data_IF_689013223900
#
_entry.id   IF_689013223900
#
_cell.length_a   1.000
_cell.length_b   1.000
_cell.length_c   1.000
_cell.angle_alpha   90.00
_cell.angle_beta   90.00
_cell.angle_gamma   90.00
#
_symmetry.space_group_name_H-M   'P 1'
#
loop_
_entity.id
_entity.type
_entity.pdbx_description
1 polymer ?
#
# COMPACT_ATOMS: atom_id res chain seq x y z
N UNK A 1 5.22 3.41 -16.49
CA UNK A 1 4.70 3.48 -15.42
C UNK A 1 3.51 2.53 -15.39
N UNK A 2 3.93 1.35 -14.90
CA UNK A 2 2.86 -0.26 -14.91
C UNK A 2 1.80 -0.42 -13.44
N UNK A 3 1.62 0.93 -13.41
CA UNK A 3 0.74 0.52 -11.96
C UNK A 3 -0.36 -0.28 -11.97
N UNK A 4 -1.03 -0.28 -13.42
CA UNK A 4 -2.50 -1.27 -13.61
C UNK A 4 -2.63 -2.59 -13.59
N UNK A 5 -1.86 -3.43 -13.67
CA UNK A 5 -1.48 -4.29 -14.09
C UNK A 5 -1.23 -6.01 -13.09
N UNK A 6 -0.47 -5.08 -12.02
CA UNK A 6 -0.11 -5.95 -10.66
C UNK A 6 -1.44 -5.93 -10.02
N UNK A 7 -1.88 -4.66 -9.99
CA UNK A 7 -2.88 -4.31 -9.08
C UNK A 7 -4.39 -5.28 -8.93
N UNK A 8 -5.00 -5.59 -10.85
CA UNK A 8 -5.23 -6.69 -11.27
C UNK A 8 -5.71 -8.07 -10.39
N UNK A 9 -4.15 -8.64 -11.01
CA UNK A 9 -3.28 -9.75 -10.23
C UNK A 9 -3.60 -9.98 -9.03
N UNK A 10 -3.55 -8.94 -8.12
CA UNK A 10 -3.20 -9.44 -6.74
C UNK A 10 -4.71 -8.97 -6.10
N UNK A 11 -5.56 -8.70 -6.27
CA UNK A 11 -6.79 -8.47 -6.60
C UNK A 11 -7.89 -9.70 -6.67
N UNK A 12 -6.82 -10.48 -7.66
CA UNK A 12 -7.96 -11.62 -8.17
C UNK A 12 -7.54 -12.74 -7.64
N UNK A 13 -6.15 -12.62 -7.52
CA UNK A 13 -5.92 -13.71 -6.35
C UNK A 13 -6.37 -13.91 -5.24
N UNK A 14 -6.50 -12.65 -4.24
CA UNK A 14 -7.23 -12.42 -3.06
C UNK A 14 -8.80 -12.67 -3.00
N UNK A 15 -9.23 -12.82 -3.92
CA UNK A 15 -11.11 -13.58 -4.40
C UNK A 15 -10.80 -15.17 -4.48
N UNK A 16 -9.81 -15.46 -4.51
CA UNK A 16 -9.98 -16.65 -5.34
C UNK A 16 -9.46 -17.56 -3.84
N UNK A 17 -9.23 -17.11 -2.90
CA UNK A 17 -9.46 -17.61 -1.02
C UNK A 17 -8.78 -18.94 -1.00
N UNK A 18 -7.50 -19.34 -1.66
CA UNK A 18 -6.55 -20.42 -1.45
C UNK A 18 -5.36 -21.03 -1.42
N UNK A 19 -4.28 -19.61 -1.04
CA UNK A 19 -3.15 -19.30 -1.05
C UNK A 19 -2.78 -18.86 0.12
N UNK A 20 -1.80 -18.96 0.93
CA UNK A 20 -0.83 -18.27 1.57
C UNK A 20 -0.29 -17.22 0.97
N UNK A 21 -0.71 -15.96 1.57
CA UNK A 21 0.13 -15.19 0.93
C UNK A 21 1.07 -14.60 1.66
N UNK A 22 2.19 -14.36 1.05
CA UNK A 22 3.62 -13.67 1.70
C UNK A 22 3.39 -12.38 2.49
N UNK A 23 3.66 -11.88 3.42
CA UNK A 23 3.59 -10.44 4.11
C UNK A 23 3.62 -9.31 3.41
N UNK A 24 4.46 -9.64 2.47
CA UNK A 24 4.64 -8.59 1.10
C UNK A 24 3.15 -8.91 0.41
N UNK A 25 3.24 -9.69 -0.15
CA UNK A 25 1.57 -9.79 -1.23
C UNK A 25 0.02 -9.21 -0.22
N UNK A 26 0.29 -9.38 1.23
CA UNK A 26 -0.37 -9.01 1.96
C UNK A 26 -0.47 -7.83 2.51
N UNK A 27 0.61 -6.91 2.47
CA UNK A 27 0.68 -5.12 2.51
C UNK A 27 0.00 -5.26 1.50
N UNK A 28 1.35 -5.49 0.44
CA UNK A 28 0.32 -4.74 -1.13
C UNK A 28 -0.91 -5.10 -1.38
N UNK A 29 -2.03 -5.94 -1.03
CA UNK A 29 -2.76 -6.07 -0.75
C UNK A 29 -3.89 -5.06 0.11
N UNK A 30 -3.30 -4.86 1.48
CA UNK A 30 -4.03 -3.92 2.24
C UNK A 30 -3.78 -2.67 2.04
N UNK A 31 -2.93 -1.96 1.61
CA UNK A 31 -2.61 -0.67 0.29
C UNK A 31 -3.61 -0.71 -0.20
N UNK A 32 -3.94 -1.58 -1.37
CA UNK A 32 -4.97 -1.39 -2.53
C UNK A 32 -6.29 -1.47 -1.81
N UNK A 33 -6.59 -2.30 -0.99
CA UNK A 33 -7.99 -1.73 -0.18
C UNK A 33 -8.12 -0.66 0.51
N UNK A 34 -7.07 -0.37 1.03
CA UNK A 34 -7.27 0.80 1.72
C UNK A 34 -7.64 2.18 0.60
N UNK A 35 -6.74 2.29 -0.52
CA UNK A 35 -6.69 3.52 -1.53
C UNK A 35 -8.24 3.29 -2.15
N UNK A 36 -9.08 1.84 -2.85
CA UNK A 36 -10.33 1.86 -3.35
C UNK A 36 -11.25 1.72 -2.16
N UNK A 37 -11.00 1.50 -0.97
CA UNK A 37 -12.32 1.94 0.09
C UNK A 37 -12.51 3.48 0.34
N UNK A 38 -11.39 3.96 -0.37
CA UNK A 38 -11.54 6.17 0.11
C UNK A 38 -12.17 6.44 -1.23
N UNK A 39 -13.50 6.89 -1.18
CA UNK A 39 -14.39 7.19 -2.18
C UNK A 39 -14.11 8.72 -2.44
N UNK A 40 -13.15 9.28 -1.56
CA UNK A 40 -12.45 10.75 -1.67
C UNK A 40 -11.74 10.91 -1.44
N UNK A 41 -10.62 10.42 -2.13
CA UNK A 41 -9.36 10.56 -2.06
C UNK A 41 -8.92 11.67 -1.42
N UNK A 42 -8.78 12.74 -2.48
CA UNK A 42 -8.42 14.05 -2.64
C UNK A 42 -8.60 14.80 -0.97
N UNK A 43 -9.91 14.96 -0.98
CA UNK A 43 -10.66 15.90 -0.03
C UNK A 43 -10.56 15.35 1.42
N UNK A 44 -10.28 14.13 1.51
CA UNK A 44 -10.12 13.07 2.86
C UNK A 44 -8.74 13.58 3.51
N UNK A 45 -8.87 13.52 4.71
CA UNK A 45 -7.53 13.39 5.67
C UNK A 45 -7.50 11.78 5.78
N UNK A 46 -6.00 11.08 6.11
CA UNK A 46 -6.26 9.58 6.76
C UNK A 46 -5.36 10.10 7.64
N UNK A 47 -5.69 9.28 8.88
CA UNK A 47 -4.62 8.28 10.08
C UNK A 47 -5.13 6.93 10.50
N UNK A 48 -4.56 5.99 9.52
CA UNK A 48 -5.18 5.19 9.91
C UNK A 48 -3.97 3.76 10.40
N UNK A 49 -4.12 2.81 11.40
CA UNK A 49 -3.22 1.80 11.74
C UNK A 49 -3.96 0.68 11.65
N UNK A 50 -3.99 -0.35 10.92
CA UNK A 50 -4.13 -1.26 10.44
C UNK A 50 -2.53 -2.61 11.29
N UNK A 51 -3.51 -3.55 12.19
CA UNK A 51 -2.48 -4.22 13.03
C UNK A 51 -2.38 -5.74 12.78
N UNK A 52 -1.20 -6.32 12.69
CA UNK A 52 -1.09 -7.82 11.83
C UNK A 52 0.46 -8.66 12.23
N UNK A 53 1.32 -9.36 11.89
CA UNK A 53 2.09 -9.85 11.43
C UNK A 53 2.92 -8.68 10.68
N UNK A 54 2.52 -7.71 9.88
CA UNK A 54 2.76 -6.54 9.37
C UNK A 54 1.91 -5.44 9.59
N UNK A 55 2.27 -4.69 10.55
CA UNK A 55 1.91 -3.34 10.55
C UNK A 55 1.61 -2.00 10.08
N UNK A 56 0.39 -1.89 9.20
CA UNK A 56 0.70 -0.46 8.51
C UNK A 56 0.00 0.66 8.84
N UNK A 57 0.85 1.77 8.85
CA UNK A 57 0.01 3.02 8.67
C UNK A 57 0.54 4.03 8.02
N UNK A 58 -1.25 4.29 7.88
CA UNK A 58 -1.61 5.39 7.14
C UNK A 58 -2.14 6.52 7.07
N UNK A 59 -1.43 7.81 6.30
CA UNK A 59 -1.67 9.07 6.72
C UNK A 59 -1.45 10.06 4.95
N UNK A 60 -1.97 10.50 5.58
CA UNK A 60 -2.40 11.81 4.53
C UNK A 60 -3.30 13.28 4.84
N UNK A 61 -2.75 14.46 4.22
CA UNK A 61 -3.75 15.31 4.70
C UNK A 61 -4.85 15.73 3.25
N UNK A 62 -5.34 15.79 3.99
CA UNK A 62 -6.64 16.54 3.01
C UNK A 62 -6.05 18.02 1.75
N UNK A 63 -6.25 18.04 0.00
CA UNK A 63 -5.71 18.32 -0.69
C UNK A 63 -4.67 17.65 -0.94
N UNK A 64 -3.80 16.78 -0.33
CA UNK A 64 -2.81 16.10 -0.76
C UNK A 64 -2.88 15.24 -1.71
N UNK A 65 -2.08 15.20 -2.94
CA UNK A 65 -2.35 14.36 -4.37
C UNK A 65 -1.85 12.64 -3.67
N UNK A 66 -0.46 12.72 -2.50
CA UNK A 66 -0.02 11.52 -2.15
C UNK A 66 -0.51 11.74 -0.47
N UNK A 67 -0.84 10.17 -0.42
CA UNK A 67 -0.60 9.73 1.02
C UNK A 67 0.88 9.00 1.40
N UNK A 68 0.62 8.47 2.51
CA UNK A 68 2.52 7.86 3.17
C UNK A 68 1.98 6.91 3.65
N UNK A 69 2.19 5.40 3.77
CA UNK A 69 2.39 4.19 4.44
C UNK A 69 3.49 3.60 5.15
N UNK A 70 3.40 3.56 6.36
CA UNK A 70 4.65 2.46 6.72
C UNK A 70 4.11 1.36 6.81
N UNK A 71 5.28 0.61 6.48
CA UNK A 71 5.19 -1.20 6.67
C UNK A 71 5.76 -1.58 7.99
N UNK A 72 5.44 -2.25 8.79
CA UNK A 72 6.59 -2.62 9.86
C UNK A 72 6.31 -4.04 10.20
N UNK A 73 7.37 -5.10 9.92
CA UNK A 73 7.18 -6.36 9.78
C UNK A 73 8.02 -6.73 11.32
N UNK A 74 6.87 -7.36 12.00
CA UNK A 74 7.58 -7.61 13.03
C UNK A 74 8.38 -8.39 13.49
N UNK A 75 8.48 -9.65 12.14
CA UNK A 75 9.34 -10.90 12.27
C UNK A 75 10.79 -10.32 12.09
N UNK A 76 11.41 -9.41 11.57
CA UNK A 76 12.83 -8.84 11.59
C UNK A 76 12.82 -7.35 11.81
N UNK A 77 11.33 -6.85 12.10
CA UNK A 77 11.34 -5.55 12.73
C UNK A 77 12.00 -4.23 11.39
N UNK A 78 12.33 -5.03 10.00
CA UNK A 78 11.88 -4.33 9.03
C UNK A 78 10.97 -3.19 8.56
N UNK A 79 11.39 -2.07 8.27
CA UNK A 79 10.22 -0.71 8.19
C UNK A 79 10.57 -0.79 6.27
N UNK A 80 9.28 -0.76 5.62
CA UNK A 80 9.20 -0.15 4.41
C UNK A 80 8.10 0.84 4.05
N UNK A 81 8.93 2.14 3.75
CA UNK A 81 8.08 2.83 3.88
C UNK A 81 7.29 2.94 1.92
N UNK A 82 5.83 3.53 2.23
CA UNK A 82 5.52 3.53 0.45
C UNK A 82 5.03 5.06 0.31
N UNK A 83 4.79 5.44 -0.72
CA UNK A 83 3.99 6.74 -1.24
C UNK A 83 2.84 5.93 -1.69
N UNK A 84 1.41 6.71 -2.01
CA UNK A 84 0.60 6.35 -2.67
C UNK A 84 -0.89 7.09 -3.11
N UNK A 85 -1.68 6.83 -4.14
CA UNK A 85 -2.49 7.85 -4.67
C UNK A 85 -3.72 7.39 -5.07
N UNK A 86 -4.41 7.57 -5.35
CA UNK A 86 -6.14 6.93 -5.89
C UNK A 86 -5.74 5.74 -7.08
N UNK A 87 -4.80 6.10 -7.80
CA UNK A 87 -4.20 4.91 -8.82
C UNK A 87 -3.20 3.40 -8.04
N UNK A 88 -2.83 3.80 -6.91
CA UNK A 88 -1.92 2.97 -6.47
C UNK A 88 -0.96 3.27 -5.90
N UNK A 89 0.46 2.47 -5.49
CA UNK A 89 1.38 2.88 -4.57
C UNK A 89 2.91 2.00 -5.22
N UNK A 90 3.96 2.78 -4.54
CA UNK A 90 5.05 2.72 -4.47
C UNK A 90 6.19 3.22 -3.42
N UNK A 91 6.98 1.62 -3.50
CA UNK A 91 7.74 2.25 -2.52
C UNK A 91 9.29 3.41 -2.61
N UNK A 92 8.54 4.21 -1.43
CA UNK A 92 9.47 5.58 -1.10
C UNK A 92 10.83 5.48 -2.05
N UNK A 93 11.28 4.62 -1.29
CA UNK A 93 13.12 4.23 -1.20
C UNK A 93 13.29 3.90 -3.28
N UNK A 94 12.55 3.40 -4.12
CA UNK A 94 12.80 3.80 -5.35
C UNK A 94 12.48 4.53 -5.93
N UNK A 95 11.46 5.74 -5.62
CA UNK A 95 11.28 6.97 -6.32
C UNK A 95 12.13 8.06 -5.80
N UNK A 96 12.25 7.89 -4.57
CA UNK A 96 13.91 8.58 -3.82
C UNK A 96 15.15 8.70 -5.17
N UNK A 97 15.52 7.21 -5.25
CA UNK A 97 16.64 6.93 -5.57
C UNK A 97 16.75 6.75 -7.44
N UNK A 98 14.85 7.15 -7.19
CA UNK A 98 15.05 6.80 -9.14
C UNK A 98 15.84 5.66 -10.01
N UNK A 99 15.46 4.47 -8.96
CA UNK A 99 16.13 3.44 -9.54
C UNK A 99 14.92 2.65 -10.28
N UNK A 100 15.24 2.89 -11.94
CA UNK A 100 14.46 2.08 -12.98
C UNK A 100 15.01 0.61 -12.85
N UNK A 101 14.76 -0.27 -12.53
CA UNK A 101 14.91 -1.47 -12.93
C UNK A 101 13.83 -2.20 -13.85
#
# INVERSE_FOLDING_TARGET
>A
MKFFTAKFKLIKKYQMKSQETSPEEETELNILIFINTSAEFFDSHYGSHMYGEVELWFEKDAGCLFGYCSATYKENGTIIEYIFNEQGFEELDRVVLGTDV
#
